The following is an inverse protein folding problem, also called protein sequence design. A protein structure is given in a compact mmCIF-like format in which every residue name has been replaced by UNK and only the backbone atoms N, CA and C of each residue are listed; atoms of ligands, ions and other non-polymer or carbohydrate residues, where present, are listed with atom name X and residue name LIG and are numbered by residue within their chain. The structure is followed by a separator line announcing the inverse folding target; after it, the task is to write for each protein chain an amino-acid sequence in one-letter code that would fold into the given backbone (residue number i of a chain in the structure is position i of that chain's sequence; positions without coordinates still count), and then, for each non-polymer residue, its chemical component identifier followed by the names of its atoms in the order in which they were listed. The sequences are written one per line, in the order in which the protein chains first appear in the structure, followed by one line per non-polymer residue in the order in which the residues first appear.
data_IF_225679341787
#
_entry.id   IF_225679341787
#
_cell.length_a   1.000
_cell.length_b   1.000
_cell.length_c   1.000
_cell.angle_alpha   90.00
_cell.angle_beta   90.00
_cell.angle_gamma   90.00
#
_symmetry.space_group_name_H-M   'P 1'
#
loop_
_entity.id
_entity.type
_entity.pdbx_description
1 polymer ?
#
# COMPACT_ATOMS: atom_id res chain seq x y z
N UNK A 1 31.74 -6.78 11.05
CA UNK A 1 31.64 -6.36 10.21
C UNK A 1 31.32 -5.22 9.87
N UNK A 2 31.84 -4.65 8.98
CA UNK A 2 32.46 -3.10 9.44
C UNK A 2 31.46 -1.90 9.38
N UNK A 3 31.75 -1.28 9.68
CA UNK A 3 30.66 0.17 10.41
C UNK A 3 30.17 0.67 9.42
N UNK A 4 30.92 0.70 7.78
CA UNK A 4 30.82 1.32 6.53
C UNK A 4 29.31 1.65 6.03
N UNK A 5 28.58 0.12 6.20
CA UNK A 5 27.31 0.03 5.50
C UNK A 5 25.96 0.03 6.42
N UNK A 6 26.03 0.81 7.30
CA UNK A 6 25.53 1.66 8.12
C UNK A 6 24.38 2.62 7.47
N UNK A 7 23.20 2.96 7.39
CA UNK A 7 22.30 4.68 6.67
C UNK A 7 22.57 4.99 8.49
N UNK A 8 22.61 6.26 8.50
CA UNK A 8 22.79 6.87 9.46
C UNK A 8 21.86 7.34 10.35
N UNK A 9 21.64 6.73 11.40
CA UNK A 9 20.49 6.93 12.38
C UNK A 9 20.73 8.53 12.98
N UNK A 10 19.09 9.20 12.88
CA UNK A 10 18.88 10.03 12.63
C UNK A 10 19.15 10.96 14.13
N UNK A 11 17.96 9.58 15.04
CA UNK A 11 17.62 10.10 16.73
C UNK A 11 18.75 8.46 17.50
N UNK A 12 19.51 8.59 18.15
CA UNK A 12 20.33 8.29 19.35
C UNK A 12 19.37 7.57 19.80
N UNK A 13 19.27 5.79 19.89
CA UNK A 13 18.01 5.17 20.69
C UNK A 13 16.72 4.71 19.68
N UNK A 14 16.26 5.13 18.71
CA UNK A 14 15.40 4.89 17.60
C UNK A 14 15.70 4.01 16.42
N UNK A 15 15.38 3.36 15.96
CA UNK A 15 14.96 2.21 15.00
C UNK A 15 14.96 3.43 13.92
N UNK A 16 15.78 4.73 13.99
CA UNK A 16 14.79 5.71 13.17
C UNK A 16 15.98 5.75 12.18
N UNK A 17 16.25 5.07 11.01
CA UNK A 17 17.28 5.17 9.93
C UNK A 17 16.79 6.31 9.06
N UNK A 18 18.01 7.02 8.11
CA UNK A 18 17.74 7.56 6.68
C UNK A 18 17.11 7.36 5.88
N UNK A 19 16.20 6.08 6.16
CA UNK A 19 16.11 5.28 5.09
C UNK A 19 13.96 6.22 4.83
N UNK A 20 13.88 6.64 5.99
CA UNK A 20 12.61 7.52 6.10
C UNK A 20 12.49 8.59 4.85
N UNK A 21 13.66 9.44 4.87
CA UNK A 21 14.10 10.86 3.48
C UNK A 21 14.10 9.67 2.24
N UNK A 22 14.82 8.78 2.43
CA UNK A 22 14.43 7.93 0.53
C UNK A 22 13.12 7.27 0.48
N UNK A 23 12.35 6.69 1.46
CA UNK A 23 11.16 6.49 1.16
C UNK A 23 10.19 7.67 0.59
N UNK A 24 9.99 8.80 1.35
CA UNK A 24 10.25 9.62 0.90
C UNK A 24 10.17 10.30 -0.59
N UNK A 25 11.13 10.42 -0.53
CA UNK A 25 12.13 10.46 -2.05
C UNK A 25 11.15 9.80 -3.31
N UNK A 26 11.33 8.18 -2.66
CA UNK A 26 10.51 7.40 -3.73
C UNK A 26 9.20 7.55 -3.86
N UNK A 27 8.59 7.71 -2.97
CA UNK A 27 7.19 8.20 -3.41
C UNK A 27 6.85 9.20 -3.45
N UNK A 28 8.02 10.35 -3.42
CA UNK A 28 7.69 11.97 -4.71
C UNK A 28 7.56 11.22 -6.05
N UNK A 29 9.19 10.44 -6.30
CA UNK A 29 9.17 10.22 -7.58
C UNK A 29 8.53 9.22 -8.09
N UNK A 30 7.67 8.45 -7.59
CA UNK A 30 6.39 7.66 -8.14
C UNK A 30 5.11 8.49 -8.50
N UNK A 31 4.89 9.88 -7.22
CA UNK A 31 4.24 10.94 -7.48
C UNK A 31 4.48 11.78 -8.78
N UNK A 32 5.08 11.52 -9.21
CA UNK A 32 5.70 12.66 -10.22
C UNK A 32 5.70 11.49 -11.44
N UNK A 33 6.25 10.76 -11.27
CA UNK A 33 5.90 9.52 -12.31
C UNK A 33 4.51 9.43 -12.86
N UNK A 34 3.89 8.96 -11.74
CA UNK A 34 2.37 9.47 -12.45
C UNK A 34 0.99 9.53 -12.50
N UNK A 35 1.82 11.10 -12.16
CA UNK A 35 0.85 12.25 -12.59
C UNK A 35 1.27 12.97 -13.84
N UNK A 36 2.68 13.34 -13.90
CA UNK A 36 3.56 14.11 -15.17
C UNK A 36 3.62 12.94 -16.18
N UNK A 37 4.13 11.68 -16.27
CA UNK A 37 4.58 11.04 -17.40
C UNK A 37 3.36 10.69 -18.23
N UNK A 38 3.65 10.28 -19.63
CA UNK A 38 2.15 9.66 -20.44
C UNK A 38 2.68 8.27 -20.39
N UNK A 39 3.67 7.75 -19.81
CA UNK A 39 3.62 6.39 -19.43
C UNK A 39 2.62 5.46 -18.17
N UNK A 40 2.66 6.29 -17.38
CA UNK A 40 1.51 7.03 -16.18
C UNK A 40 0.28 6.61 -16.92
N UNK A 41 -0.05 7.68 -18.07
CA UNK A 41 -1.35 7.52 -18.22
C UNK A 41 -2.21 6.15 -19.16
N UNK A 42 -1.22 5.85 -19.72
CA UNK A 42 -0.89 4.67 -20.17
C UNK A 42 -1.44 3.07 -19.53
N UNK A 43 -0.27 3.10 -18.07
CA UNK A 43 -0.74 2.57 -17.18
C UNK A 43 -1.97 2.27 -16.50
N UNK A 44 -3.06 3.58 -16.29
CA UNK A 44 -3.65 3.89 -15.94
C UNK A 44 -5.46 3.49 -16.86
N UNK A 45 -4.99 3.90 -18.13
CA UNK A 45 -5.94 3.24 -19.36
C UNK A 45 -5.71 1.28 -19.10
N UNK A 46 -4.94 0.98 -19.03
CA UNK A 46 -4.18 -0.38 -19.18
C UNK A 46 -5.11 -1.14 -18.04
N UNK A 47 -5.05 -0.80 -16.84
CA UNK A 47 -5.67 -1.17 -15.84
C UNK A 47 -7.01 -0.87 -15.59
N UNK A 48 -7.35 0.22 -15.97
CA UNK A 48 -8.67 0.27 -16.57
C UNK A 48 -9.47 -0.74 -17.11
N UNK A 49 -9.02 -0.80 -18.52
CA UNK A 49 -9.46 -1.65 -19.45
C UNK A 49 -8.58 -1.71 -20.79
N UNK A 50 -8.08 -3.31 -20.82
CA UNK A 50 -6.92 -3.61 -21.51
C UNK A 50 -7.77 -3.53 -22.92
N UNK A 51 -8.89 -3.58 -23.41
CA UNK A 51 -9.56 -3.64 -24.72
C UNK A 51 -9.15 -2.35 -24.87
N UNK A 52 -9.79 -1.41 -24.62
CA UNK A 52 -9.94 0.69 -24.59
C UNK A 52 -8.52 1.04 -25.15
N UNK A 53 -7.23 0.08 -24.66
CA UNK A 53 -5.67 0.59 -24.15
C UNK A 53 -5.19 0.40 -25.45
N UNK A 54 -6.03 -0.71 -26.18
CA UNK A 54 -4.89 -1.71 -27.61
C UNK A 54 -5.73 -0.20 -28.57
N UNK A 55 -7.26 -0.65 -28.44
CA UNK A 55 -7.96 0.53 -29.14
C UNK A 55 -7.26 1.81 -29.05
N UNK A 56 -6.88 2.23 -28.46
CA UNK A 56 -6.12 3.92 -28.36
C UNK A 56 -4.26 3.74 -28.36
N UNK A 57 -3.99 2.68 -29.05
CA UNK A 57 -2.63 2.57 -29.49
C UNK A 57 -1.50 2.25 -28.48
N UNK A 58 -1.66 2.04 -27.63
CA UNK A 58 -0.89 1.61 -26.38
C UNK A 58 0.09 0.09 -26.44
N UNK A 59 0.81 0.30 -26.79
CA UNK A 59 1.80 -1.08 -26.89
C UNK A 59 1.55 -2.08 -25.57
N UNK A 60 0.59 -2.72 -25.46
CA UNK A 60 0.36 -2.93 -24.21
C UNK A 60 2.01 -3.80 -23.78
N UNK A 61 2.80 -4.81 -24.52
CA UNK A 61 3.54 -5.85 -24.30
C UNK A 61 4.85 -4.92 -23.21
N UNK A 62 5.13 -3.82 -23.97
CA UNK A 62 6.36 -2.60 -23.49
C UNK A 62 6.04 -1.71 -22.28
N UNK A 63 4.67 -1.72 -22.02
CA UNK A 63 3.79 -0.99 -21.04
C UNK A 63 4.01 -1.94 -19.87
N UNK A 64 3.77 -3.18 -20.66
CA UNK A 64 3.39 -4.38 -18.98
C UNK A 64 5.02 -4.87 -18.52
N UNK A 65 6.18 -4.83 -19.74
CA UNK A 65 7.18 -4.73 -19.06
C UNK A 65 8.43 -3.54 -18.69
N UNK A 66 7.80 -2.88 -18.96
CA UNK A 66 8.27 -1.89 -17.96
C UNK A 66 8.10 -1.34 -16.40
N UNK A 67 6.72 -1.79 -16.59
CA UNK A 67 5.56 -1.75 -15.15
C UNK A 67 6.91 -2.89 -14.13
N UNK A 68 7.25 -3.93 -14.53
CA UNK A 68 6.96 -5.20 -13.96
C UNK A 68 8.86 -4.91 -13.22
N UNK A 69 9.86 -4.16 -14.59
CA UNK A 69 11.06 -3.76 -14.33
C UNK A 69 11.06 -2.78 -12.65
N UNK A 70 10.07 -1.58 -13.05
CA UNK A 70 10.28 -0.22 -12.13
C UNK A 70 9.78 -0.73 -10.81
N UNK A 71 8.92 -1.57 -10.75
CA UNK A 71 7.95 -2.47 -9.35
C UNK A 71 9.30 -3.03 -8.42
N UNK A 72 10.03 -4.25 -9.66
CA UNK A 72 11.11 -4.82 -9.24
C UNK A 72 12.74 -4.31 -9.06
N UNK A 73 12.22 -3.01 -9.27
CA UNK A 73 13.39 -1.96 -8.98
C UNK A 73 12.89 -0.95 -7.83
N UNK A 74 12.09 -0.77 -7.21
CA UNK A 74 11.25 -0.40 -6.28
C UNK A 74 11.37 -1.38 -5.25
N UNK A 75 10.66 -2.58 -5.47
CA UNK A 75 11.36 -3.56 -4.02
C UNK A 75 12.35 -3.92 -3.83
N UNK A 76 13.34 -4.04 -4.94
CA UNK A 76 14.52 -4.42 -4.34
C UNK A 76 15.20 -3.07 -3.84
N UNK A 77 15.20 -2.16 -3.81
CA UNK A 77 15.71 -1.02 -3.25
C UNK A 77 15.05 -0.91 -2.15
N UNK A 78 13.96 -1.49 -1.90
CA UNK A 78 13.20 -0.98 -0.17
C UNK A 78 13.81 -2.06 0.47
N UNK A 79 13.62 -3.42 0.53
CA UNK A 79 14.05 -4.83 0.93
C UNK A 79 16.02 -4.31 1.31
N UNK A 80 16.63 -3.34 0.53
CA UNK A 80 18.07 -3.06 0.77
C UNK A 80 17.94 -2.39 1.70
N UNK A 81 17.06 -1.39 2.06
CA UNK A 81 17.16 -0.16 2.99
C UNK A 81 16.86 -0.74 4.31
N UNK A 82 15.55 -1.73 4.24
CA UNK A 82 15.37 -2.56 5.55
C UNK A 82 16.45 -3.31 6.24
N UNK A 83 17.12 -4.29 5.44
CA UNK A 83 18.41 -4.84 5.58
C UNK A 83 19.38 -4.19 6.17
N UNK A 84 20.15 -3.09 6.03
CA UNK A 84 21.12 -2.13 5.97
C UNK A 84 20.49 -1.13 7.10
N UNK A 85 19.48 -0.81 7.32
CA UNK A 85 18.94 -0.22 8.20
C UNK A 85 18.64 -0.34 9.54
N UNK A 86 17.36 -1.37 9.50
CA UNK A 86 16.50 -1.73 10.65
C UNK A 86 17.58 -2.88 11.90
N UNK A 87 17.67 -4.25 10.32
CA UNK A 87 17.94 -5.45 11.55
C UNK A 87 20.01 -5.07 11.51
N UNK A 88 20.66 -4.86 11.04
CA UNK A 88 22.12 -4.67 10.68
C UNK A 88 22.57 -6.06 10.21
N UNK A 89 21.58 -7.28 10.29
CA UNK A 89 22.10 -8.67 10.15
C UNK A 89 20.75 -9.09 9.10
N UNK A 90 21.37 -10.35 8.26
CA UNK A 90 20.22 -10.56 7.50
C UNK A 90 19.58 -11.74 8.63
N UNK A 91 17.84 -11.10 8.71
CA UNK A 91 17.02 -12.09 9.49
C UNK A 91 16.40 -12.68 8.49
N UNK A 92 15.84 -14.22 8.19
CA UNK A 92 15.36 -15.21 7.08
C UNK A 92 13.64 -14.81 7.19
N UNK A 93 13.26 -14.21 8.51
CA UNK A 93 11.85 -13.38 8.06
C UNK A 93 11.57 -11.78 7.99
N UNK A 94 12.47 -11.32 7.37
CA UNK A 94 12.29 -9.92 7.30
C UNK A 94 10.68 -9.32 6.42
N UNK A 95 10.83 -10.15 5.66
CA UNK A 95 9.55 -9.73 4.57
C UNK A 95 8.59 -10.08 4.88
N UNK A 96 7.95 -10.78 5.58
CA UNK A 96 6.82 -11.59 6.32
C UNK A 96 5.86 -10.29 6.55
N UNK A 97 4.72 -10.42 5.60
CA UNK A 97 3.63 -9.59 5.29
C UNK A 97 3.74 -8.29 5.11
N UNK A 98 4.97 -8.06 4.74
CA UNK A 98 5.18 -6.58 4.39
C UNK A 98 4.45 -6.21 2.65
N UNK A 99 4.32 -7.36 1.78
CA UNK A 99 3.58 -7.15 0.57
C UNK A 99 2.32 -7.47 0.60
N UNK A 100 1.87 -8.06 1.96
CA UNK A 100 0.65 -8.03 2.28
C UNK A 100 0.14 -6.89 2.86
N UNK A 101 0.72 -5.88 3.61
CA UNK A 101 0.30 -4.91 4.35
C UNK A 101 0.28 -4.01 3.13
N UNK A 102 1.24 -3.72 2.03
CA UNK A 102 1.71 -2.76 0.84
C UNK A 102 -0.09 -2.94 -0.37
N UNK A 103 -0.44 -3.86 -0.46
CA UNK A 103 -1.78 -4.19 -0.81
C UNK A 103 -2.64 -3.42 -0.44
N UNK A 104 -2.93 -4.10 1.25
CA UNK A 104 -4.04 -3.38 1.81
C UNK A 104 -3.81 -1.81 2.05
N UNK A 105 -2.59 -1.67 2.08
CA UNK A 105 -2.48 0.11 1.68
C UNK A 105 -2.98 0.22 0.37
N UNK A 106 -2.87 0.32 -0.65
CA UNK A 106 -3.05 0.15 -1.82
C UNK A 106 -4.20 0.23 -1.67
N UNK A 107 -5.11 -0.65 -1.85
CA UNK A 107 -6.82 -1.20 -1.65
C UNK A 107 -7.69 0.08 -0.98
N UNK A 108 -6.73 0.31 0.81
CA UNK A 108 -7.32 1.63 1.27
C UNK A 108 -7.41 2.98 0.48
N UNK A 109 -6.27 3.32 -0.07
CA UNK A 109 -5.99 4.43 -1.14
C UNK A 109 -6.18 4.53 -2.21
N UNK A 110 -7.39 3.61 -2.73
CA UNK A 110 -8.00 3.46 -3.93
C UNK A 110 -6.65 3.85 -5.19
N UNK A 111 -5.54 3.59 -4.84
CA UNK A 111 -4.88 3.58 -6.13
C UNK A 111 -4.33 5.66 -5.98
N UNK A 112 -4.23 6.04 -5.46
CA UNK A 112 -3.92 7.61 -4.87
C UNK A 112 -2.65 7.78 -4.40
N UNK A 113 -1.89 7.86 -5.13
CA UNK A 113 -0.27 7.64 -4.33
C UNK A 113 0.14 8.70 -3.13
N UNK A 114 -0.77 9.99 -3.38
CA UNK A 114 -0.56 10.75 -1.80
C UNK A 114 -1.53 9.94 -0.96
N UNK A 115 -2.90 9.69 -1.01
CA UNK A 115 -3.40 9.00 -0.21
C UNK A 115 -2.71 7.48 0.11
N UNK A 116 -1.73 6.75 -0.41
CA UNK A 116 -1.10 5.91 -0.12
C UNK A 116 0.17 6.58 0.88
N UNK A 117 0.97 7.45 0.74
CA UNK A 117 1.67 8.00 2.10
C UNK A 117 1.04 8.09 3.34
N UNK A 118 -0.25 8.98 3.64
CA UNK A 118 -0.75 9.70 4.52
C UNK A 118 -0.90 7.45 5.15
N UNK A 119 -2.07 7.04 4.59
CA UNK A 119 -2.10 5.78 4.71
C UNK A 119 -0.94 4.83 5.46
N UNK A 120 -0.17 5.22 4.52
CA UNK A 120 1.09 3.82 5.01
C UNK A 120 2.15 4.77 6.47
N UNK A 121 2.31 5.90 6.39
CA UNK A 121 2.56 6.23 8.18
C UNK A 121 1.65 6.41 9.27
N UNK A 122 0.49 6.25 9.16
CA UNK A 122 -0.39 5.41 10.36
C UNK A 122 -0.44 4.68 10.18
N UNK A 123 -0.30 3.34 9.30
CA UNK A 123 0.34 2.00 9.48
C UNK A 123 1.36 1.24 10.21
N UNK A 124 2.40 2.18 9.98
CA UNK A 124 3.76 2.56 10.26
C UNK A 124 4.25 2.56 11.74
N UNK A 125 2.85 3.53 11.96
CA UNK A 125 2.96 3.98 13.17
C UNK A 125 2.27 3.05 14.97
N UNK A 126 1.16 2.38 13.72
CA UNK A 126 0.04 1.00 14.52
C UNK A 126 1.29 0.11 14.51
N UNK A 127 1.77 -0.06 13.44
CA UNK A 127 2.64 -1.44 13.69
C UNK A 127 4.10 -1.48 14.40
N UNK A 128 4.38 0.30 14.76
CA UNK A 128 5.30 0.28 15.99
C UNK A 128 4.75 0.00 17.10
N UNK A 129 3.75 1.04 17.21
CA UNK A 129 2.69 0.66 18.43
C UNK A 129 2.99 -0.32 19.00
N UNK A 130 2.38 -1.80 18.34
CA UNK A 130 1.76 -3.20 17.91
C UNK A 130 3.07 -3.59 18.80
N UNK A 131 4.40 -3.55 17.73
CA UNK A 131 5.57 -4.58 18.67
C UNK A 131 5.65 -3.97 20.07
N UNK A 132 5.35 -3.11 20.55
CA UNK A 132 6.12 -1.80 21.70
C UNK A 132 5.11 -2.65 22.73
N UNK A 133 3.43 -2.79 22.79
CA UNK A 133 2.65 -3.38 23.06
C UNK A 133 2.86 -4.99 23.20
N UNK A 134 3.67 -5.22 22.39
CA UNK A 134 4.34 -7.20 22.50
C UNK A 134 5.58 -7.02 23.11
N UNK A 135 6.24 -6.26 23.38
CA UNK A 135 7.18 -6.33 24.09
C UNK A 135 7.45 -6.14 25.21
N UNK A 136 5.92 -5.33 26.15
CA UNK A 136 5.41 -4.31 27.12
C UNK A 136 4.62 -5.29 28.15
N UNK A 137 3.60 -5.97 27.39
CA UNK A 137 2.59 -6.83 28.15
C UNK A 137 2.71 -8.24 27.60
N UNK A 138 3.82 -8.35 27.73
CA UNK A 138 4.19 -10.22 27.57
C UNK A 138 2.88 -10.84 26.70
N UNK A 139 1.96 -10.13 25.82
CA UNK A 139 1.29 -10.71 25.53
C UNK A 139 0.62 -11.60 24.39
N UNK A 140 0.48 -12.44 24.11
CA UNK A 140 0.67 -13.40 23.24
C UNK A 140 0.24 -12.53 21.35
N UNK A 141 1.21 -12.87 20.40
CA UNK A 141 1.32 -11.85 19.12
C UNK A 141 -0.22 -12.26 18.76
N UNK A 142 -0.70 -13.36 18.78
CA UNK A 142 -1.91 -13.33 18.00
C UNK A 142 -3.17 -12.03 18.71
N UNK A 143 -3.28 -11.49 19.39
CA UNK A 143 -4.10 -10.46 20.22
C UNK A 143 -3.70 -9.70 19.33
N UNK A 144 -2.35 -9.08 19.29
CA UNK A 144 -1.76 -8.08 18.31
C UNK A 144 -2.48 -7.94 16.95
N UNK A 145 -2.35 -8.95 16.26
CA UNK A 145 -3.11 -9.94 15.03
C UNK A 145 -4.03 -8.94 14.80
N UNK A 146 -5.07 -9.63 15.37
CA UNK A 146 -6.55 -9.66 15.62
C UNK A 146 -7.02 -8.23 15.75
N UNK A 147 -6.26 -7.28 16.58
CA UNK A 147 -6.51 -6.03 16.50
C UNK A 147 -6.42 -5.15 15.41
N UNK A 148 -4.88 -5.87 14.63
CA UNK A 148 -4.54 -5.07 13.42
C UNK A 148 -5.61 -5.50 12.18
N UNK A 149 -6.16 -6.77 12.00
CA UNK A 149 -7.18 -7.43 11.70
C UNK A 149 -8.82 -6.49 11.44
N UNK A 150 -9.11 -6.33 12.74
CA UNK A 150 -10.08 -5.36 13.06
C UNK A 150 -9.82 -4.05 12.87
N UNK A 151 -8.95 -3.39 12.89
CA UNK A 151 -8.70 -1.92 12.46
C UNK A 151 -8.83 -1.68 10.74
N UNK A 152 -7.91 -2.92 10.23
CA UNK A 152 -7.94 -3.27 8.46
C UNK A 152 -9.47 -3.56 8.16
N UNK A 153 -10.70 -4.27 8.72
CA UNK A 153 -11.29 -4.27 8.14
C UNK A 153 -12.20 -3.21 8.16
N UNK A 154 -12.29 -2.24 9.72
CA UNK A 154 -12.64 -0.88 9.87
C UNK A 154 -12.85 0.45 8.55
N UNK A 155 -10.87 0.00 8.08
CA UNK A 155 -11.00 1.11 7.45
C UNK A 155 -11.07 0.46 5.59
N UNK A 156 -10.89 -0.92 5.71
CA UNK A 156 -11.65 -1.51 4.27
C UNK A 156 -12.65 -1.04 3.82
N UNK A 157 -13.96 -0.96 4.94
CA UNK A 157 -15.09 -0.98 4.77
C UNK A 157 -15.74 0.77 3.74
N UNK A 158 -15.99 1.12 2.68
CA UNK A 158 -16.10 2.00 1.89
C UNK A 158 -17.45 2.30 1.97
N UNK A 159 -17.71 3.34 3.54
CA UNK A 159 -18.94 3.92 3.21
C UNK A 159 -19.39 4.50 3.10
N UNK A 160 -18.95 4.80 1.73
CA UNK A 160 -19.62 5.41 0.04
C UNK A 160 -20.10 4.74 -0.66
N UNK A 161 -19.46 3.44 -0.63
CA UNK A 161 -20.05 2.19 -1.84
C UNK A 161 -20.82 1.55 -0.95
N UNK A 162 -20.81 1.10 0.56
CA UNK A 162 -21.57 0.98 1.34
C UNK A 162 -23.34 1.89 1.09
N UNK A 163 -22.93 3.05 1.27
CA UNK A 163 -24.19 3.78 1.27
C UNK A 163 -25.00 3.55 -0.14
N UNK A 164 -24.48 3.68 -1.23
CA UNK A 164 -24.82 3.69 -2.74
C UNK A 164 -25.68 2.30 -2.99
N UNK A 165 -24.70 0.86 -2.09
CA UNK A 165 -25.56 0.20 -1.92
C UNK A 165 -26.87 -0.31 -1.28
N UNK A 166 -26.94 0.54 -0.20
CA UNK A 166 -28.35 0.54 0.58
C UNK A 166 -29.08 1.29 0.07
N UNK A 167 -28.90 2.46 -0.69
CA UNK A 167 -29.64 3.15 -1.57
C UNK A 167 -30.68 2.54 -2.84
N UNK A 168 -29.27 1.80 -3.42
CA UNK A 168 -29.91 1.31 -4.88
C UNK A 168 -30.92 -0.20 -4.61
N UNK A 169 -30.42 -0.53 -3.39
CA UNK A 169 -31.77 -2.33 -3.05
C UNK A 169 -33.00 -1.26 -2.47
N UNK A 170 -33.15 -0.14 -2.11
CA UNK A 170 -34.45 0.34 -1.86
C UNK A 170 -35.02 1.22 -2.98
N UNK A 171 -34.35 1.33 -4.27
CA UNK A 171 -35.44 1.81 -5.22
C UNK A 171 -35.41 0.67 -5.83
N UNK A 172 -34.70 -0.52 -6.01
CA UNK A 172 -35.34 -1.69 -6.79
C UNK A 172 -36.37 -2.52 -5.98
N UNK A 173 -36.36 -2.21 -4.75
CA UNK A 173 -37.96 -2.50 -4.08
C UNK A 173 -39.00 -1.79 -4.39
N UNK A 174 -38.99 -0.66 -4.85
CA UNK A 174 -39.87 0.63 -5.35
C UNK A 174 -40.66 0.26 -6.37
N UNK A 175 -39.69 -0.12 -7.61
CA UNK A 175 -39.89 -0.39 -9.02
C UNK A 175 -40.48 -1.28 -9.18
N UNK A 176 -40.17 -2.73 -8.29
CA UNK A 176 -40.55 -3.93 -8.25
C UNK A 176 -42.44 -4.20 -7.64
N UNK A 177 -42.67 -2.97 -6.86
CA UNK A 177 -43.94 -3.02 -6.03
C UNK A 177 -44.75 -2.11 -7.52
N UNK A 178 -44.21 -1.18 -7.81
CA UNK A 178 -44.69 -0.58 -8.90
C UNK A 178 -45.33 -1.30 -10.66
N UNK A 179 -44.36 -2.24 -10.54
CA UNK A 179 -44.60 -3.01 -11.92
C UNK A 179 -44.98 -4.45 -11.58
N UNK A 180 -45.73 -4.86 -10.23
CA UNK A 180 -46.77 -5.87 -9.74
C UNK A 180 -47.82 -5.19 -9.68
N UNK A 181 -48.38 -4.52 -10.46
CA UNK A 181 -49.60 -4.01 -10.53
C UNK A 181 -50.55 -3.95 -11.68
N UNK A 182 -51.29 -5.14 -12.05
CA UNK A 182 -52.45 -5.49 -12.58
C UNK A 182 -52.88 -6.89 -12.28
#
# INVERSE_FOLDING_TARGET
MQRTARLGIIIPRTNATTGIYIAIGVALLIYIFYRHTVRGYELKMVGKNLKFAKYGGVKYKSTFMMIFLLSGFIAGVCGGMEMTGNFGKFRTEFAVNLGWDGVMIASIAKNNPIAVIACSFIWGALKAGSLQMERVTATNRLVVSVLQAIFVLMVAIDYKSLKKWYVDKRQYRLLSQSAGVK
#
